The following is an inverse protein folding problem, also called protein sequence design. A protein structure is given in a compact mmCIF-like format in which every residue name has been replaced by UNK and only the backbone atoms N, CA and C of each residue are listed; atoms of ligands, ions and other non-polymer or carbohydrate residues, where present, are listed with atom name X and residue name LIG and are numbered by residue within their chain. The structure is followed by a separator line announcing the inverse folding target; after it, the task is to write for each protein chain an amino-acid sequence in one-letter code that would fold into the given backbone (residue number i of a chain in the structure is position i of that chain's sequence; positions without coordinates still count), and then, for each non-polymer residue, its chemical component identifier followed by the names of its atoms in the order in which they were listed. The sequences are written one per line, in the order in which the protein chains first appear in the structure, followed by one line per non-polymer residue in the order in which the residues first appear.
data_IF_467547049890
#
_entry.id   IF_467547049890
#
_cell.length_a   1.000
_cell.length_b   1.000
_cell.length_c   1.000
_cell.angle_alpha   90.00
_cell.angle_beta   90.00
_cell.angle_gamma   90.00
#
_symmetry.space_group_name_H-M   'P 1'
#
loop_
_entity.id
_entity.type
_entity.pdbx_description
1 polymer ?
#
# COMPACT_ATOMS: atom_id res chain seq x y z
N UNK A 1 -11.00 -23.59 -3.11
CA UNK A 1 -11.97 -22.96 -2.98
C UNK A 1 -12.63 -22.91 -1.84
N UNK A 2 -13.33 -22.71 -0.69
CA UNK A 2 -15.36 -22.99 -0.46
C UNK A 2 -15.80 -21.91 -1.04
N UNK A 3 -16.56 -22.45 -1.89
CA UNK A 3 -17.31 -21.59 -2.76
C UNK A 3 -18.61 -21.78 -2.30
N UNK A 4 -19.46 -20.13 -1.90
CA UNK A 4 -21.59 -20.32 -1.59
C UNK A 4 -22.04 -19.31 -2.76
N UNK A 5 -23.36 -20.08 -2.72
CA UNK A 5 -24.44 -19.12 -3.56
C UNK A 5 -24.66 -18.16 -1.70
N UNK A 6 -24.94 -17.04 -2.04
CA UNK A 6 -25.20 -16.16 -1.10
C UNK A 6 -26.28 -15.00 -1.17
N UNK A 7 -27.33 -14.70 -0.80
CA UNK A 7 -28.17 -13.91 -1.18
C UNK A 7 -27.78 -12.57 -0.54
N UNK A 8 -27.71 -11.14 -1.50
CA UNK A 8 -27.52 -9.81 -0.80
C UNK A 8 -28.65 -9.68 -0.05
N UNK A 9 -28.81 -9.05 1.15
CA UNK A 9 -29.07 -8.62 2.33
C UNK A 9 -29.20 -7.01 1.71
N UNK A 10 -27.84 -6.79 2.15
CA UNK A 10 -27.59 -5.09 2.41
C UNK A 10 -26.16 -4.78 1.92
N UNK A 11 -26.31 -3.49 0.72
CA UNK A 11 -25.12 -2.90 0.34
C UNK A 11 -24.53 -1.60 1.42
N UNK A 12 -23.89 -2.41 2.60
CA UNK A 12 -23.11 -1.43 3.61
C UNK A 12 -22.63 -0.44 2.94
N UNK A 13 -21.88 -0.39 2.09
CA UNK A 13 -20.73 0.61 1.49
C UNK A 13 -20.67 0.16 0.09
N UNK A 14 -20.47 1.64 -0.56
CA UNK A 14 -20.51 1.74 -2.11
C UNK A 14 -19.16 1.81 -2.55
N UNK A 15 -18.22 2.73 -1.89
CA UNK A 15 -17.15 3.46 -2.71
C UNK A 15 -16.37 3.36 -1.42
N UNK A 16 -14.87 3.06 -1.74
CA UNK A 16 -13.90 2.48 -2.98
C UNK A 16 -14.41 1.14 -3.55
N UNK A 17 -14.91 0.36 -2.69
CA UNK A 17 -15.40 -0.94 -3.28
C UNK A 17 -16.92 -1.36 -2.56
N UNK A 18 -17.45 -2.00 -3.32
CA UNK A 18 -18.57 -2.79 -2.28
C UNK A 18 -18.45 -3.69 -0.89
N UNK A 19 -18.94 -3.28 0.13
CA UNK A 19 -19.23 -3.93 1.18
C UNK A 19 -20.41 -4.47 1.50
N UNK A 20 -20.87 -5.58 1.56
CA UNK A 20 -22.30 -6.42 1.09
C UNK A 20 -22.45 -7.34 2.37
N UNK A 21 -23.53 -6.82 3.35
CA UNK A 21 -24.23 -8.30 3.99
C UNK A 21 -24.71 -9.28 3.14
N UNK A 22 -24.32 -10.39 3.50
CA UNK A 22 -24.80 -11.52 2.86
C UNK A 22 -25.61 -12.76 3.83
N UNK A 23 -26.07 -13.52 3.02
CA UNK A 23 -27.16 -14.57 3.30
C UNK A 23 -26.69 -16.14 2.89
N UNK A 24 -26.18 -16.72 3.67
CA UNK A 24 -25.76 -18.06 2.57
C UNK A 24 -27.23 -19.17 2.07
N UNK A 25 -27.20 -19.09 0.48
CA UNK A 25 -28.34 -19.69 0.80
C UNK A 25 -28.26 -21.26 -0.02
N UNK A 26 -26.80 -21.60 0.05
CA UNK A 26 -26.56 -22.72 -0.82
C UNK A 26 -25.28 -23.26 -1.07
N UNK A 27 -24.61 -24.23 -0.13
CA UNK A 27 -23.64 -24.34 0.07
C UNK A 27 -23.61 -26.10 0.10
N UNK A 28 -22.19 -26.73 -0.35
CA UNK A 28 -21.78 -28.27 -0.18
C UNK A 28 -22.30 -28.64 0.94
N UNK A 29 -22.61 -29.96 1.29
CA UNK A 29 -22.87 -30.52 2.19
C UNK A 29 -21.85 -30.35 3.33
N UNK A 30 -21.92 -30.17 4.66
CA UNK A 30 -20.72 -29.92 5.72
C UNK A 30 -19.93 -31.32 5.42
N UNK A 31 -18.47 -31.23 5.43
CA UNK A 31 -17.54 -31.73 5.59
C UNK A 31 -16.44 -31.44 6.57
N UNK A 32 -16.15 -32.49 7.63
CA UNK A 32 -15.06 -32.50 8.30
C UNK A 32 -13.49 -31.55 8.01
N UNK A 33 -14.01 -30.33 7.89
CA UNK A 33 -12.80 -29.90 7.08
C UNK A 33 -11.73 -29.07 8.51
N UNK A 34 -11.53 -29.95 9.54
CA UNK A 34 -10.83 -29.91 10.74
C UNK A 34 -11.23 -27.87 11.15
N UNK A 35 -10.27 -27.24 11.69
CA UNK A 35 -10.68 -25.69 12.32
C UNK A 35 -10.77 -25.07 11.81
N UNK A 36 -11.71 -24.93 10.06
CA UNK A 36 -12.61 -23.84 9.25
C UNK A 36 -13.73 -24.06 9.73
N UNK A 37 -13.94 -22.62 9.87
CA UNK A 37 -15.61 -22.73 9.67
C UNK A 37 -16.37 -23.05 8.73
N UNK A 38 -17.14 -23.70 8.59
CA UNK A 38 -18.17 -24.37 7.47
C UNK A 38 -19.48 -23.18 7.48
N UNK A 39 -19.24 -21.95 6.45
CA UNK A 39 -20.87 -21.44 6.62
C UNK A 39 -21.71 -22.38 5.40
N UNK A 40 -23.17 -22.74 6.20
CA UNK A 40 -24.12 -22.91 5.59
C UNK A 40 -24.78 -22.61 4.76
N UNK A 41 -26.48 -22.55 4.81
CA UNK A 41 -27.92 -21.87 4.71
C UNK A 41 -28.30 -21.28 5.53
N UNK A 42 -28.62 -20.16 5.68
CA UNK A 42 -29.17 -19.52 7.06
C UNK A 42 -27.65 -18.59 7.85
N UNK A 43 -26.41 -18.92 7.21
CA UNK A 43 -25.40 -18.15 7.80
C UNK A 43 -25.19 -16.98 7.11
N UNK A 44 -24.73 -15.81 8.20
CA UNK A 44 -24.76 -14.50 7.23
C UNK A 44 -23.23 -14.24 7.48
N UNK A 45 -22.30 -13.89 6.53
CA UNK A 45 -21.32 -13.01 6.25
C UNK A 45 -21.18 -11.74 5.61
N UNK A 46 -20.15 -11.14 5.78
CA UNK A 46 -19.55 -9.95 4.81
C UNK A 46 -18.72 -10.34 3.56
N UNK A 47 -19.14 -9.62 2.19
CA UNK A 47 -18.19 -10.20 1.12
C UNK A 47 -17.88 -8.46 0.96
N UNK A 48 -16.49 -8.45 0.06
CA UNK A 48 -16.66 -7.63 -1.20
C UNK A 48 -16.53 -7.87 -2.52
N UNK A 49 -17.18 -6.78 -2.99
CA UNK A 49 -17.68 -7.10 -4.45
C UNK A 49 -16.65 -5.75 -4.99
N UNK A 50 -16.25 -5.71 -6.09
CA UNK A 50 -15.32 -4.92 -6.58
C UNK A 50 -16.50 -4.29 -8.08
N UNK A 51 -17.35 -3.66 -8.14
CA UNK A 51 -18.35 -3.03 -9.24
C UNK A 51 -17.39 -2.98 -10.66
N UNK A 52 -16.18 -2.85 -11.09
CA UNK A 52 -15.13 -2.64 -12.27
C UNK A 52 -15.20 -4.03 -12.47
N UNK A 53 -15.14 -5.21 -11.75
CA UNK A 53 -15.01 -6.42 -12.17
C UNK A 53 -16.72 -7.21 -12.64
N UNK A 54 -17.60 -6.65 -11.70
CA UNK A 54 -18.43 -7.72 -11.51
C UNK A 54 -20.25 -7.18 -11.54
N UNK A 55 -19.51 -5.51 -11.97
CA UNK A 55 -20.76 -4.99 -11.59
C UNK A 55 -21.43 -4.95 -9.97
N UNK A 56 -22.09 -3.30 -10.14
CA UNK A 56 -22.87 -3.34 -8.75
C UNK A 56 -23.45 -3.85 -8.28
N UNK A 57 -23.30 -5.10 -6.91
CA UNK A 57 -24.75 -5.61 -6.51
C UNK A 57 -25.52 -4.95 -6.00
N UNK A 58 -26.84 -5.73 -5.76
CA UNK A 58 -28.23 -5.03 -5.00
C UNK A 58 -28.66 -5.87 -4.26
N UNK A 59 -29.26 -5.34 -3.24
CA UNK A 59 -30.10 -5.90 -2.49
C UNK A 59 -30.77 -7.12 -2.92
N UNK A 60 -30.84 -8.22 -2.78
CA UNK A 60 -31.75 -9.52 -3.08
C UNK A 60 -31.11 -10.24 -4.66
N UNK A 61 -29.78 -9.49 -4.77
CA UNK A 61 -28.94 -10.62 -5.97
C UNK A 61 -28.39 -11.46 -5.76
N UNK A 62 -28.46 -12.83 -5.93
CA UNK A 62 -28.00 -14.04 -5.96
C UNK A 62 -26.36 -13.95 -6.72
N UNK A 63 -25.25 -14.15 -5.46
CA UNK A 63 -24.41 -14.06 -6.11
C UNK A 63 -23.69 -15.30 -5.36
N UNK A 64 -22.41 -15.83 -6.27
CA UNK A 64 -21.14 -16.61 -5.62
C UNK A 64 -20.24 -15.89 -4.92
N UNK A 65 -19.45 -16.34 -3.57
CA UNK A 65 -18.40 -16.00 -2.89
C UNK A 65 -17.59 -17.07 -2.33
N UNK A 66 -16.13 -16.60 -2.83
CA UNK A 66 -15.48 -17.09 -1.97
C UNK A 66 -15.43 -17.08 -0.72
N UNK A 67 -15.07 -18.39 0.66
CA UNK A 67 -14.97 -17.88 1.74
C UNK A 67 -13.85 -18.90 2.59
N UNK A 68 -13.16 -19.25 1.44
CA UNK A 68 -11.79 -20.24 2.24
C UNK A 68 -10.72 -19.12 3.46
N UNK A 69 -10.44 -17.93 2.89
CA UNK A 69 -9.74 -17.03 3.75
C UNK A 69 -10.41 -17.10 5.29
N UNK A 70 -11.66 -16.50 4.84
CA UNK A 70 -12.51 -16.54 5.72
C UNK A 70 -13.03 -17.27 6.85
N UNK A 71 -13.00 -18.27 6.45
CA UNK A 71 -13.64 -19.71 7.05
C UNK A 71 -12.21 -19.88 8.06
N UNK A 72 -11.14 -19.44 7.48
CA UNK A 72 -9.92 -19.66 8.36
C UNK A 72 -9.40 -18.66 9.13
N UNK A 73 -10.52 -17.52 9.55
CA UNK A 73 -9.84 -16.17 9.78
C UNK A 73 -8.63 -15.57 9.69
N UNK A 74 -8.20 -15.67 8.04
CA UNK A 74 -7.27 -14.96 7.72
C UNK A 74 -7.60 -14.19 6.94
N UNK A 75 -6.39 -13.12 6.95
CA UNK A 75 -6.40 -11.91 6.39
C UNK A 75 -7.03 -10.26 6.73
N UNK A 76 -6.93 -9.46 6.31
CA UNK A 76 -7.03 -8.19 7.40
C UNK A 76 -8.26 -7.74 7.11
N UNK A 77 -9.45 -8.32 6.22
CA UNK A 77 -11.11 -7.86 5.89
C UNK A 77 -11.89 -8.36 7.12
N UNK A 78 -11.64 -10.15 7.36
CA UNK A 78 -12.60 -10.49 7.93
C UNK A 78 -13.92 -10.67 6.81
N UNK A 79 -13.69 -10.40 5.09
CA UNK A 79 -15.06 -10.85 4.35
C UNK A 79 -14.80 -11.52 3.66
N UNK A 80 -15.36 -12.13 2.57
CA UNK A 80 -15.83 -13.14 1.78
C UNK A 80 -15.13 -12.59 0.61
N UNK A 81 -15.09 -12.93 -0.50
CA UNK A 81 -15.07 -12.56 -2.03
C UNK A 81 -16.05 -12.71 -2.97
N UNK A 82 -16.55 -11.90 -3.39
CA UNK A 82 -17.30 -11.94 -4.48
C UNK A 82 -17.16 -12.48 -5.76
N UNK A 83 -17.58 -13.40 -6.36
CA UNK A 83 -16.78 -14.18 -7.68
C UNK A 83 -17.76 -13.63 -9.14
N UNK A 84 -19.21 -13.86 -8.80
CA UNK A 84 -19.81 -14.03 -9.94
C UNK A 84 -21.21 -13.07 -9.40
N UNK A 85 -22.08 -12.50 -9.94
CA UNK A 85 -23.08 -12.39 -9.78
C UNK A 85 -24.09 -12.96 -10.35
N UNK A 86 -25.17 -13.90 -10.20
CA UNK A 86 -26.35 -14.60 -10.91
C UNK A 86 -27.21 -14.17 -11.34
N UNK A 87 -27.83 -12.84 -11.01
CA UNK A 87 -28.51 -12.27 -10.78
C UNK A 87 -28.53 -11.35 -11.98
N UNK A 88 -27.75 -10.38 -11.91
CA UNK A 88 -26.92 -9.37 -12.52
C UNK A 88 -25.59 -9.26 -13.12
N UNK A 89 -25.72 -9.39 -14.97
CA UNK A 89 -24.40 -9.26 -15.48
C UNK A 89 -23.88 -7.44 -15.43
N UNK A 90 -22.19 -7.34 -15.48
CA UNK A 90 -21.95 -5.89 -15.51
C UNK A 90 -22.46 -5.54 -17.07
N UNK A 91 -22.46 -4.21 -17.48
CA UNK A 91 -22.31 -4.00 -18.25
C UNK A 91 -21.22 -4.19 -19.38
N UNK A 92 -21.50 -4.03 -20.65
CA UNK A 92 -20.00 -4.61 -21.61
C UNK A 92 -19.43 -3.32 -22.08
N UNK A 93 -18.69 -2.68 -21.09
CA UNK A 93 -18.12 -1.17 -20.51
C UNK A 93 -16.05 -2.15 -21.13
N UNK A 94 -15.39 -1.17 -22.08
CA UNK A 94 -14.42 -1.22 -22.08
C UNK A 94 -13.58 0.33 -22.23
N UNK A 95 -12.34 0.06 -22.03
CA UNK A 95 -11.50 1.61 -22.22
C UNK A 95 -11.80 1.64 -23.64
N UNK A 96 -11.65 3.05 -24.31
CA UNK A 96 -11.81 3.01 -25.58
C UNK A 96 -10.76 4.99 -25.54
N UNK A 97 -9.82 5.02 -25.44
CA UNK A 97 -8.54 3.90 -26.16
C UNK A 97 -8.59 3.04 -24.78
N UNK A 98 -7.10 1.65 -25.39
CA UNK A 98 -7.00 1.10 -24.38
C UNK A 98 -6.94 -0.39 -24.45
N UNK A 99 -5.52 -1.30 -23.74
CA UNK A 99 -5.73 -2.57 -24.48
C UNK A 99 -4.71 -3.33 -23.31
N UNK A 100 -4.07 -2.60 -22.74
CA UNK A 100 -3.42 -3.37 -21.44
C UNK A 100 -4.44 -4.25 -21.01
N UNK A 101 -3.67 -5.40 -20.47
CA UNK A 101 -4.76 -6.06 -19.32
C UNK A 101 -3.72 -6.41 -18.06
N UNK A 102 -4.63 -6.12 -16.93
CA UNK A 102 -4.09 -6.67 -15.89
C UNK A 102 -5.17 -7.87 -14.98
N UNK A 103 -4.42 -8.29 -14.31
CA UNK A 103 -4.77 -9.73 -12.94
C UNK A 103 -5.04 -10.73 -14.55
N UNK A 104 -3.67 -10.50 -15.27
CA UNK A 104 -3.96 -11.37 -16.60
C UNK A 104 -4.19 -13.29 -16.40
N UNK A 105 -4.41 -13.94 -17.33
CA UNK A 105 -5.41 -15.35 -16.99
C UNK A 105 -5.80 -15.62 -15.19
N UNK A 106 -6.32 -14.52 -15.10
CA UNK A 106 -7.08 -15.06 -13.84
C UNK A 106 -9.01 -15.09 -14.30
N UNK A 107 -9.96 -16.09 -14.02
CA UNK A 107 -11.28 -15.49 -14.20
C UNK A 107 -11.43 -13.97 -14.01
N UNK A 108 -10.98 -13.28 -13.56
CA UNK A 108 -11.34 -11.88 -13.46
C UNK A 108 -10.33 -10.62 -13.98
N UNK A 109 -9.66 -11.00 -15.32
CA UNK A 109 -8.81 -9.78 -15.76
C UNK A 109 -9.84 -7.92 -16.43
N UNK A 110 -8.93 -7.47 -16.30
CA UNK A 110 -9.07 -5.90 -16.13
C UNK A 110 -8.68 -5.59 -18.10
N UNK A 111 -9.06 -5.30 -18.64
CA UNK A 111 -8.29 -3.68 -19.62
C UNK A 111 -8.70 -2.51 -19.01
N UNK A 112 -7.62 -1.99 -19.16
CA UNK A 112 -7.30 -0.66 -19.34
C UNK A 112 -6.41 0.17 -20.01
N UNK A 113 -6.35 1.64 -20.16
CA UNK A 113 -5.48 2.43 -20.73
C UNK A 113 -4.23 2.30 -20.15
N UNK A 114 -3.25 2.11 -20.26
CA UNK A 114 -2.18 2.35 -19.78
C UNK A 114 -1.30 3.36 -20.23
N UNK A 115 -0.83 4.30 -19.54
CA UNK A 115 -0.60 5.84 -19.65
C UNK A 115 1.07 4.97 -20.54
N UNK A 116 1.91 4.36 -20.49
CA UNK A 116 2.45 4.02 -21.43
C UNK A 116 2.40 3.55 -23.02
N UNK A 117 1.48 3.35 -22.87
CA UNK A 117 0.90 2.64 -24.12
C UNK A 117 0.72 3.30 -25.36
N UNK A 118 0.94 3.52 -26.46
CA UNK A 118 0.96 3.74 -27.62
C UNK A 118 -0.21 4.72 -28.45
N UNK A 119 -1.48 4.13 -27.51
CA UNK A 119 -2.62 4.80 -27.83
C UNK A 119 -2.70 5.90 -26.47
N UNK A 120 -1.88 6.51 -25.39
CA UNK A 120 -2.51 7.03 -24.15
C UNK A 120 -1.35 8.16 -24.88
N UNK A 121 -2.54 9.32 -24.31
CA UNK A 121 -1.67 11.04 -24.40
C UNK A 121 -0.41 10.93 -23.44
N UNK A 122 0.17 10.18 -22.94
CA UNK A 122 1.74 10.40 -22.30
C UNK A 122 2.37 9.52 -23.00
N UNK A 123 1.92 8.80 -23.84
CA UNK A 123 3.21 8.22 -24.88
C UNK A 123 4.48 8.80 -25.20
N UNK A 124 4.33 9.21 -25.87
CA UNK A 124 5.74 10.30 -26.36
C UNK A 124 6.55 11.03 -25.67
N UNK A 125 5.36 11.49 -24.39
CA UNK A 125 6.49 11.79 -23.20
C UNK A 125 7.41 10.48 -22.37
N UNK A 126 6.91 9.80 -22.21
CA UNK A 126 7.37 8.16 -21.50
C UNK A 126 8.06 7.82 -22.25
N UNK A 127 8.03 7.54 -23.63
CA UNK A 127 9.17 7.00 -24.65
C UNK A 127 10.36 7.66 -24.38
N UNK A 128 10.42 8.67 -24.30
CA UNK A 128 12.06 9.13 -24.08
C UNK A 128 12.34 9.69 -22.55
N UNK A 129 11.10 9.41 -21.46
CA UNK A 129 11.80 9.33 -20.05
C UNK A 129 12.89 8.37 -19.92
N UNK A 130 14.15 8.46 -18.96
CA UNK A 130 14.96 7.40 -19.26
C UNK A 130 15.74 8.42 -17.68
N UNK A 131 15.89 8.87 -17.00
CA UNK A 131 15.88 9.70 -15.58
C UNK A 131 14.49 10.31 -14.79
N UNK A 132 15.14 9.86 -13.62
CA UNK A 132 14.15 10.69 -12.51
C UNK A 132 14.45 11.66 -12.10
N UNK A 133 15.89 11.95 -12.20
CA UNK A 133 16.51 13.10 -11.84
C UNK A 133 16.88 13.55 -10.35
N UNK A 134 16.64 12.65 -9.46
CA UNK A 134 17.42 12.44 -8.04
C UNK A 134 15.75 12.66 -7.01
N UNK A 135 14.49 12.20 -8.01
CA UNK A 135 13.09 12.46 -7.68
C UNK A 135 12.99 11.53 -6.12
N UNK A 136 12.87 11.39 -4.87
CA UNK A 136 12.54 10.95 -3.93
C UNK A 136 11.28 9.81 -3.67
N UNK A 137 12.17 8.48 -3.74
CA UNK A 137 11.12 7.33 -3.85
C UNK A 137 11.34 7.01 -2.45
N UNK A 138 10.17 6.62 -1.82
CA UNK A 138 10.07 6.12 -0.57
C UNK A 138 9.53 4.72 -0.55
N UNK A 139 10.22 3.48 -0.33
CA UNK A 139 9.90 2.12 -0.22
C UNK A 139 9.46 1.53 1.03
N UNK A 140 8.09 1.17 1.31
CA UNK A 140 8.17 0.18 2.61
C UNK A 140 7.36 -0.86 1.94
N UNK A 141 7.63 -1.77 2.92
CA UNK A 141 6.90 -3.04 3.10
C UNK A 141 5.75 -3.13 3.20
N UNK A 142 5.34 -1.98 4.09
CA UNK A 142 3.67 -2.31 4.70
C UNK A 142 2.62 -1.17 4.21
N UNK A 143 1.96 -1.57 3.65
CA UNK A 143 0.81 -1.35 3.25
C UNK A 143 0.19 0.20 4.51
N UNK A 144 0.41 -0.03 5.15
CA UNK A 144 -0.36 0.39 6.60
C UNK A 144 0.56 1.72 6.52
N UNK A 145 1.97 1.88 6.37
CA UNK A 145 3.28 2.46 7.05
C UNK A 145 2.39 4.07 5.94
N UNK A 146 2.21 3.56 4.83
CA UNK A 146 1.58 4.59 3.76
C UNK A 146 0.83 5.97 4.64
N UNK A 147 -0.33 5.79 5.34
CA UNK A 147 -0.78 7.04 5.49
C UNK A 147 0.13 8.21 6.27
N UNK A 148 1.27 7.05 7.44
CA UNK A 148 2.35 7.96 8.03
C UNK A 148 2.96 8.57 7.52
N UNK A 149 4.03 8.02 6.39
CA UNK A 149 4.97 8.40 5.52
C UNK A 149 3.83 10.07 4.65
N UNK A 150 3.21 9.58 4.35
CA UNK A 150 2.50 11.07 3.79
C UNK A 150 2.21 11.80 4.85
N UNK A 151 1.92 11.64 6.18
CA UNK A 151 1.59 12.90 7.10
C UNK A 151 2.91 13.81 7.21
N UNK A 152 3.75 12.41 7.35
CA UNK A 152 5.34 13.19 8.21
C UNK A 152 6.02 14.06 6.79
N UNK A 153 5.90 13.83 5.62
CA UNK A 153 6.07 14.63 4.60
C UNK A 153 5.25 16.15 4.28
N UNK A 154 4.10 16.00 4.62
CA UNK A 154 2.89 16.99 4.46
C UNK A 154 3.51 17.88 5.32
N UNK A 155 3.72 17.23 6.97
CA UNK A 155 4.20 18.19 8.16
C UNK A 155 5.29 18.79 7.65
N UNK A 156 5.81 18.53 6.67
CA UNK A 156 7.14 19.64 6.25
C UNK A 156 7.34 20.58 5.22
N UNK A 157 6.13 19.88 4.26
CA UNK A 157 5.93 20.53 3.18
C UNK A 157 4.09 20.04 2.59
N UNK A 158 3.16 21.17 3.05
CA UNK A 158 2.15 20.87 3.00
C UNK A 158 1.49 21.16 1.78
N UNK A 159 2.30 21.50 1.00
CA UNK A 159 1.78 21.35 -0.38
C UNK A 159 2.34 20.60 -1.50
N UNK A 160 3.17 19.63 -0.91
CA UNK A 160 3.55 18.70 -1.57
C UNK A 160 2.91 17.47 -3.01
N UNK A 161 2.96 17.60 -3.96
CA UNK A 161 2.54 16.64 -4.90
C UNK A 161 3.14 15.62 -4.63
N UNK A 162 2.37 14.61 -3.87
CA UNK A 162 2.64 13.12 -3.39
C UNK A 162 1.84 12.19 -4.34
N UNK A 163 2.58 10.77 -4.93
CA UNK A 163 2.07 9.69 -5.43
C UNK A 163 2.33 9.13 -4.93
N UNK A 164 1.64 7.82 -4.83
CA UNK A 164 1.19 6.26 -4.25
C UNK A 164 1.24 5.51 -5.83
N UNK A 165 2.38 4.62 -5.71
CA UNK A 165 2.43 3.53 -6.53
C UNK A 165 2.22 1.96 -5.94
N UNK A 166 1.09 1.63 -6.06
CA UNK A 166 1.03 0.02 -5.47
C UNK A 166 1.55 -1.11 -6.46
N UNK A 167 1.85 -2.07 -5.67
CA UNK A 167 2.93 -2.89 -6.38
C UNK A 167 1.92 -4.23 -6.11
N UNK A 168 2.50 -5.66 -6.72
CA UNK A 168 1.73 -6.63 -7.09
C UNK A 168 2.12 -7.33 -6.04
N UNK A 169 2.45 -7.25 -4.45
CA UNK A 169 2.81 -8.04 -3.50
C UNK A 169 1.58 -8.64 -2.42
N UNK A 170 0.46 -7.35 -2.82
CA UNK A 170 -0.81 -7.75 -1.72
C UNK A 170 -2.33 -7.39 -2.85
N UNK A 171 -3.31 -7.53 -2.10
CA UNK A 171 -4.15 -6.73 -3.20
C UNK A 171 -3.90 -6.37 -4.22
N UNK A 172 -4.64 -7.24 -5.48
CA UNK A 172 -4.09 -6.62 -6.81
C UNK A 172 -5.35 -4.99 -7.09
N UNK A 173 -6.59 -5.26 -6.39
CA UNK A 173 -7.19 -4.00 -7.04
C UNK A 173 -7.01 -2.65 -6.12
N UNK A 174 -6.49 -1.43 -6.18
CA UNK A 174 -6.42 -0.56 -5.46
C UNK A 174 -7.36 -0.20 -4.74
N UNK A 175 -8.72 -0.14 -5.04
CA UNK A 175 -10.23 0.06 -4.67
C UNK A 175 -10.44 -0.50 -3.16
N UNK A 176 -9.57 -2.10 -2.93
CA UNK A 176 -9.66 -2.74 -1.44
C UNK A 176 -8.66 -1.25 -0.51
N UNK A 177 -8.29 -1.01 -0.99
CA UNK A 177 -7.68 -0.04 0.43
C UNK A 177 -8.05 1.56 0.49
N UNK A 178 -9.19 1.27 1.24
CA UNK A 178 -10.37 2.76 2.05
C UNK A 178 -9.13 3.74 2.52
N UNK A 179 -7.58 3.47 2.81
CA UNK A 179 -6.95 4.29 3.22
C UNK A 179 -6.79 5.65 1.85
N UNK A 180 -6.54 4.56 0.80
CA UNK A 180 -5.60 4.97 -0.53
C UNK A 180 -6.83 6.13 -0.81
N UNK A 181 -7.88 5.32 -0.76
CA UNK A 181 -9.20 5.99 -1.23
C UNK A 181 -9.68 7.49 -0.27
N UNK A 182 -9.28 7.66 1.36
CA UNK A 182 -9.97 8.68 1.77
C UNK A 182 -8.41 9.56 1.37
N UNK A 183 -7.27 9.24 1.28
CA UNK A 183 -6.01 10.11 1.07
C UNK A 183 -6.05 10.90 -0.01
N UNK A 184 -6.72 10.22 -1.14
CA UNK A 184 -6.74 11.16 -2.58
C UNK A 184 -8.13 11.93 -2.33
N UNK A 185 -9.12 11.54 -1.72
CA UNK A 185 -10.43 12.74 -1.65
C UNK A 185 -9.67 13.37 -0.91
N UNK A 186 -9.00 13.55 0.41
CA UNK A 186 -8.60 14.57 1.14
C UNK A 186 -7.54 15.77 0.62
N UNK A 187 -6.93 15.23 -0.63
CA UNK A 187 -5.94 15.56 -1.67
C UNK A 187 -4.95 15.67 -1.03
N UNK A 188 -4.50 14.48 0.10
CA UNK A 188 -2.82 14.72 0.74
C UNK A 188 -2.50 13.55 -0.42
N UNK A 189 -3.49 12.39 -1.00
CA UNK A 189 -2.28 12.20 -2.39
C UNK A 189 -2.88 13.00 -3.59
N UNK A 190 -2.04 13.31 -4.25
CA UNK A 190 -2.05 13.93 -5.44
C UNK A 190 -2.31 12.79 -6.93
N UNK A 191 -2.07 11.72 -7.02
CA UNK A 191 -2.19 10.88 -7.56
C UNK A 191 -2.14 9.17 -7.22
N UNK A 192 -2.55 8.19 -7.81
CA UNK A 192 -2.23 6.87 -7.72
C UNK A 192 -1.86 6.39 -8.78
N UNK A 193 -1.06 5.03 -8.58
CA UNK A 193 -0.19 4.48 -10.00
C UNK A 193 -0.50 3.30 -9.36
N UNK A 194 -1.00 2.20 -10.63
CA UNK A 194 -0.67 0.83 -10.32
C UNK A 194 -0.21 0.18 -11.33
N UNK A 195 0.94 -0.73 -11.14
CA UNK A 195 2.30 -1.17 -12.11
C UNK A 195 1.57 -3.01 -11.97
N UNK A 196 2.08 -3.45 -12.80
CA UNK A 196 2.38 -4.50 -12.72
C UNK A 196 0.81 -5.66 -13.09
N UNK A 197 0.41 -6.44 -12.36
CA UNK A 197 -0.44 -6.60 -12.20
C UNK A 197 -2.13 -6.12 -11.42
N UNK A 198 -1.68 -5.51 -10.61
CA UNK A 198 -2.40 -4.58 -10.01
C UNK A 198 -3.05 -3.51 -11.01
N UNK A 199 -4.57 -3.06 -10.69
CA UNK A 199 -5.01 -2.07 -11.12
C UNK A 199 -5.72 -1.27 -10.30
N UNK A 200 -6.69 -0.28 -11.19
CA UNK A 200 -7.65 0.79 -10.61
C UNK A 200 -6.97 2.01 -9.84
N UNK A 201 -6.02 2.10 -10.13
CA UNK A 201 -5.42 3.58 -10.03
C UNK A 201 -5.62 4.90 -11.23
N UNK A 202 -5.12 5.96 -10.10
CA UNK A 202 -5.45 7.05 -11.40
C UNK A 202 -4.74 7.25 -12.83
N UNK A 203 -3.71 6.33 -12.99
CA UNK A 203 -2.91 6.22 -14.03
C UNK A 203 -2.36 4.20 -13.55
N UNK A 204 -2.47 3.51 -14.95
CA UNK A 204 -2.32 2.22 -15.03
C UNK A 204 -0.50 2.07 -15.70
N UNK A 205 0.19 1.60 -15.31
CA UNK A 205 1.86 1.13 -16.07
C UNK A 205 1.81 -0.19 -15.96
N UNK A 206 2.43 -0.14 -17.30
CA UNK A 206 3.16 -2.01 -17.47
C UNK A 206 4.01 -2.12 -16.35
N UNK A 207 4.74 -1.74 -15.87
CA UNK A 207 5.59 -1.65 -14.87
C UNK A 207 6.54 -0.83 -14.12
N UNK A 208 7.16 -1.28 -12.77
CA UNK A 208 7.42 -0.31 -12.05
C UNK A 208 8.44 1.10 -12.46
N UNK A 209 9.41 0.49 -13.35
CA UNK A 209 9.62 1.71 -13.86
C UNK A 209 9.05 2.69 -14.76
N UNK A 210 8.16 2.47 -15.69
CA UNK A 210 7.56 3.07 -16.21
C UNK A 210 6.59 3.91 -15.30
N UNK A 211 5.91 3.27 -14.21
CA UNK A 211 5.03 3.79 -12.91
C UNK A 211 5.95 5.23 -12.39
N UNK A 212 7.42 4.86 -12.14
CA UNK A 212 7.94 5.73 -11.78
C UNK A 212 7.76 7.01 -12.79
N UNK A 213 8.05 7.12 -13.90
CA UNK A 213 8.43 8.08 -14.76
C UNK A 213 7.00 8.67 -15.15
N UNK A 214 5.97 7.82 -14.83
CA UNK A 214 4.43 8.47 -14.81
C UNK A 214 4.44 9.54 -13.99
N UNK A 215 4.91 8.90 -12.30
CA UNK A 215 4.72 9.98 -11.21
C UNK A 215 5.74 11.58 -11.34
N UNK A 216 7.05 10.99 -12.56
CA UNK A 216 7.88 11.89 -12.34
C UNK A 216 7.47 13.22 -13.52
N UNK A 217 7.25 12.64 -14.71
CA UNK A 217 6.97 13.36 -16.21
C UNK A 217 5.71 13.65 -16.16
N UNK A 218 4.58 12.66 -15.88
CA UNK A 218 2.85 13.31 -16.01
C UNK A 218 2.40 14.13 -14.92
N UNK A 219 2.51 13.53 -13.55
CA UNK A 219 2.27 13.84 -12.73
C UNK A 219 3.14 14.89 -11.86
N UNK A 220 4.13 14.88 -11.98
CA UNK A 220 5.14 15.81 -11.98
C UNK A 220 4.81 16.03 -10.19
N UNK A 221 5.25 14.80 -9.72
CA UNK A 221 5.65 14.30 -8.20
C UNK A 221 6.67 14.77 -7.78
N UNK A 222 6.68 15.67 -6.35
CA UNK A 222 7.40 15.90 -5.60
C UNK A 222 8.38 14.23 -4.48
N UNK A 223 7.34 13.34 -4.83
CA UNK A 223 7.77 12.53 -3.74
C UNK A 223 7.25 11.22 -4.32
N UNK A 224 7.36 9.97 -4.49
CA UNK A 224 6.86 8.40 -4.27
C UNK A 224 7.07 7.95 -3.78
N UNK A 225 5.69 7.30 -2.92
CA UNK A 225 5.72 6.45 -2.04
C UNK A 225 5.04 5.02 -2.26
N UNK A 226 6.14 4.26 -2.33
CA UNK A 226 6.07 2.58 -2.95
C UNK A 226 5.73 1.32 -1.98
N UNK A 227 4.51 0.77 -2.14
CA UNK A 227 4.58 -0.43 -1.50
C UNK A 227 3.60 -1.25 -2.02
N UNK A 228 3.41 -2.47 -1.59
CA UNK A 228 2.34 -3.22 -2.06
C UNK A 228 1.22 -2.95 -1.40
N UNK A 229 -0.16 -3.65 -2.08
CA UNK A 229 -1.62 -3.52 -1.67
C UNK A 229 -1.22 -4.26 0.15
N UNK A 230 -3.03 -3.66 0.93
CA UNK A 230 -3.20 -4.76 2.01
C UNK A 230 -3.27 -6.17 1.68
N UNK A 231 -3.10 -6.59 2.37
CA UNK A 231 -2.91 -8.37 2.76
C UNK A 231 -1.58 -9.21 2.33
N UNK A 232 -0.49 -8.03 3.10
CA UNK A 232 1.09 -8.57 3.00
C UNK A 232 0.97 -9.85 4.04
N UNK A 233 1.53 -11.19 2.71
CA UNK A 233 2.17 -12.53 3.24
C UNK A 233 3.22 -12.75 3.86
N UNK A 234 3.08 -13.79 4.78
CA UNK A 234 4.34 -14.06 5.74
C UNK A 234 4.27 -15.44 6.40
N UNK A 235 5.23 -16.17 6.07
CA UNK A 235 5.07 -17.60 6.50
C UNK A 235 5.82 -17.69 7.75
N UNK A 236 6.78 -16.98 8.31
CA UNK A 236 7.54 -16.73 9.57
C UNK A 236 8.94 -17.20 8.53
N UNK A 237 9.30 -17.56 7.34
CA UNK A 237 11.01 -18.12 7.41
C UNK A 237 11.20 -16.93 6.83
N UNK A 238 12.59 -16.78 7.03
CA UNK A 238 13.77 -15.58 6.85
C UNK A 238 13.00 -14.79 5.48
N UNK A 239 12.71 -15.49 4.08
CA UNK A 239 12.09 -15.06 3.13
C UNK A 239 10.93 -14.67 2.60
N UNK A 240 10.20 -15.53 3.55
CA UNK A 240 8.60 -16.25 3.22
C UNK A 240 8.21 -14.87 3.71
N UNK A 241 8.15 -14.00 2.99
CA UNK A 241 7.34 -12.66 3.33
C UNK A 241 7.30 -11.59 1.66
N UNK A 242 5.99 -11.42 1.39
CA UNK A 242 6.12 -10.15 0.12
C UNK A 242 6.22 -8.83 0.08
N UNK A 243 6.71 -8.21 1.42
CA UNK A 243 7.26 -7.21 1.65
C UNK A 243 8.85 -7.34 0.81
N UNK A 244 9.63 -8.10 1.14
CA UNK A 244 10.88 -8.04 -0.26
C UNK A 244 11.08 -8.24 -1.11
N UNK A 245 9.78 -7.79 -2.03
CA UNK A 245 9.86 -7.02 -3.29
C UNK A 245 10.71 -5.97 -3.33
N UNK A 246 10.41 -5.06 -1.84
CA UNK A 246 10.67 -3.45 -1.60
C UNK A 246 12.26 -3.72 -1.90
N UNK A 247 12.90 -4.38 -2.04
CA UNK A 247 14.25 -4.34 -2.32
C UNK A 247 15.03 -4.49 -3.85
N UNK A 248 13.38 -4.50 -4.94
CA UNK A 248 13.83 -4.57 -6.53
C UNK A 248 13.20 -2.86 -6.52
N UNK A 249 12.64 -2.79 -5.72
CA UNK A 249 11.86 -1.19 -5.57
C UNK A 249 12.94 -0.21 -5.61
N UNK A 250 13.65 -0.45 -4.50
CA UNK A 250 14.82 0.19 -4.18
C UNK A 250 15.58 0.04 -5.10
N UNK A 251 16.48 -0.46 -5.80
CA UNK A 251 17.26 -0.91 -6.78
C UNK A 251 16.91 -0.47 -8.37
N UNK A 252 15.64 -0.39 -8.06
CA UNK A 252 15.22 -0.23 -9.59
C UNK A 252 14.93 1.84 -9.73
N UNK A 253 14.76 2.25 -8.27
CA UNK A 253 14.84 3.43 -8.20
C UNK A 253 16.14 4.61 -7.89
N UNK A 254 17.47 3.15 -7.59
CA UNK A 254 18.93 3.70 -7.84
C UNK A 254 19.36 3.87 -9.28
N UNK A 255 18.80 2.79 -9.72
CA UNK A 255 19.09 2.71 -11.35
C UNK A 255 18.47 3.55 -12.04
N UNK A 256 17.44 4.18 -12.25
CA UNK A 256 16.76 5.21 -13.12
C UNK A 256 17.21 6.33 -12.53
N UNK A 257 18.51 6.90 -11.83
CA UNK A 257 19.08 7.63 -10.96
C UNK A 257 18.23 8.91 -10.09
N UNK A 258 16.90 7.95 -9.24
CA UNK A 258 16.04 8.45 -8.65
C UNK A 258 16.76 8.62 -7.10
N UNK A 259 16.20 8.98 -5.57
CA UNK A 259 16.69 9.19 -4.77
C UNK A 259 15.86 8.05 -3.60
N UNK A 260 16.19 7.15 -3.75
CA UNK A 260 16.07 5.51 -3.09
C UNK A 260 15.96 6.47 -1.56
N UNK A 261 14.69 5.71 -0.80
CA UNK A 261 14.75 5.83 0.92
C UNK A 261 14.03 4.67 1.23
N UNK A 262 14.79 3.62 2.18
CA UNK A 262 14.05 2.95 2.31
C UNK A 262 13.52 2.79 4.32
N UNK A 263 12.10 3.01 4.30
CA UNK A 263 11.43 2.52 4.94
C UNK A 263 11.75 2.02 5.87
N UNK A 264 12.35 2.40 7.14
CA UNK A 264 12.26 1.12 8.44
C UNK A 264 10.83 0.58 8.75
N UNK A 265 10.69 -1.08 8.44
CA UNK A 265 9.50 -0.98 9.62
C UNK A 265 9.84 -1.48 11.20
N UNK A 266 9.43 -0.75 11.76
CA UNK A 266 9.37 -0.47 13.32
C UNK A 266 8.57 -1.14 13.95
N UNK A 267 8.19 -2.01 15.41
CA UNK A 267 7.18 -1.86 16.11
C UNK A 267 7.80 -1.85 17.36
N UNK A 268 7.12 -1.22 18.36
CA UNK A 268 7.03 -1.03 19.73
C UNK A 268 6.02 -1.96 20.53
N UNK A 269 5.26 -2.19 19.98
CA UNK A 269 3.83 -3.09 20.14
C UNK A 269 3.89 -4.51 19.46
N UNK A 270 4.68 -4.82 19.26
CA UNK A 270 4.36 -6.37 18.08
C UNK A 270 4.95 -7.32 19.56
N UNK A 271 4.03 -8.50 19.42
CA UNK A 271 4.64 -8.94 20.36
C UNK A 271 5.37 -10.41 20.03
N UNK A 272 5.78 -10.19 18.57
CA UNK A 272 6.49 -11.47 17.73
C UNK A 272 7.42 -10.69 18.10
N UNK A 273 9.00 -11.25 18.56
CA UNK A 273 9.95 -10.83 19.02
C UNK A 273 10.96 -10.24 17.89
N UNK A 274 10.96 -11.26 16.77
CA UNK A 274 11.33 -10.59 15.46
C UNK A 274 11.02 -9.21 14.71
N UNK A 275 9.99 -8.93 15.15
CA UNK A 275 9.30 -7.45 14.80
C UNK A 275 9.22 -6.54 15.83
N UNK A 276 10.16 -6.86 16.93
CA UNK A 276 10.08 -5.67 18.02
C UNK A 276 11.30 -4.84 17.93
N UNK A 277 11.20 -3.54 17.74
CA UNK A 277 12.93 -2.89 17.42
C UNK A 277 12.24 -2.50 15.73
N UNK A 278 13.58 -2.87 15.14
CA UNK A 278 13.75 -3.14 13.18
C UNK A 278 13.11 -4.19 13.20
N UNK A 279 12.85 -4.75 12.40
CA UNK A 279 11.51 -5.57 11.85
C UNK A 279 12.67 -6.69 11.30
N UNK A 280 12.65 -7.85 11.06
CA UNK A 280 13.01 -8.52 10.30
C UNK A 280 12.91 -8.89 8.85
N UNK A 281 12.18 -8.07 8.63
CA UNK A 281 11.54 -7.92 6.81
C UNK A 281 12.54 -6.77 6.61
N UNK A 282 12.75 -6.06 7.16
CA UNK A 282 13.38 -4.61 6.87
C UNK A 282 15.12 -5.19 7.10
N UNK A 283 16.06 -5.78 7.99
CA UNK A 283 16.59 -6.34 8.46
C UNK A 283 17.04 -7.30 7.09
N UNK A 284 15.79 -8.14 7.01
CA UNK A 284 16.62 -8.74 5.53
C UNK A 284 16.62 -8.66 4.54
N UNK A 285 15.98 -7.76 4.27
CA UNK A 285 15.75 -7.38 2.31
C UNK A 285 17.15 -6.31 2.67
N UNK A 286 17.12 -5.10 3.43
CA UNK A 286 18.38 -4.45 3.14
C UNK A 286 19.59 -4.91 3.45
N UNK A 287 19.64 -6.18 4.15
CA UNK A 287 21.17 -6.55 4.14
C UNK A 287 21.73 -7.57 2.93
N UNK A 288 20.68 -8.59 2.54
CA UNK A 288 20.78 -9.54 2.22
C UNK A 288 21.11 -9.21 0.48
N UNK A 289 19.93 -8.61 -0.09
CA UNK A 289 19.94 -8.40 -1.24
C UNK A 289 20.33 -7.97 -1.91
N UNK A 290 21.88 -7.74 -1.87
CA UNK A 290 22.64 -6.96 -2.73
C UNK A 290 22.59 -5.23 -2.76
N UNK A 291 21.59 -4.68 -2.53
CA UNK A 291 20.96 -3.31 -2.96
C UNK A 291 22.38 -2.12 -2.79
N UNK A 292 22.56 -1.10 -3.40
CA UNK A 292 23.33 -0.19 -3.55
C UNK A 292 23.31 0.51 -2.28
N UNK A 293 24.27 1.24 -2.03
CA UNK A 293 24.34 2.33 -0.67
C UNK A 293 23.05 3.26 -0.74
N UNK A 294 21.66 2.95 -0.03
CA UNK A 294 20.45 3.84 0.35
C UNK A 294 20.87 4.74 1.40
N UNK A 295 19.49 5.73 1.99
CA UNK A 295 19.26 6.29 2.78
C UNK A 295 18.29 5.25 3.39
N UNK A 296 18.74 5.25 4.63
CA UNK A 296 17.80 4.39 5.63
C UNK A 296 17.61 5.35 7.08
N UNK A 297 15.54 5.52 6.58
CA UNK A 297 16.24 6.84 7.79
C UNK A 297 15.27 6.14 9.17
N UNK A 298 16.40 6.64 10.44
CA UNK A 298 15.79 5.95 11.94
C UNK A 298 15.93 7.50 12.79
N UNK A 299 14.38 6.97 12.81
CA UNK A 299 14.06 8.11 13.48
C UNK A 299 14.29 8.10 15.30
N UNK A 300 14.60 9.48 15.39
CA UNK A 300 14.88 10.34 16.71
C UNK A 300 13.85 10.26 17.30
N UNK A 301 13.37 9.80 18.68
CA UNK A 301 12.07 9.95 19.13
C UNK A 301 13.01 11.14 20.46
N UNK A 302 11.27 11.44 20.36
CA UNK A 302 11.36 13.17 21.21
C UNK A 302 11.25 12.42 22.53
N UNK A 303 12.16 13.06 23.78
CA UNK A 303 12.14 12.77 24.84
C UNK A 303 10.80 13.75 25.82
N UNK A 304 10.68 14.99 25.34
CA UNK A 304 9.93 15.86 25.72
C UNK A 304 7.90 15.25 25.46
N UNK A 305 7.80 13.82 24.58
CA UNK A 305 6.50 13.72 24.13
C UNK A 305 6.61 12.37 25.27
N UNK A 306 5.14 12.36 26.17
CA UNK A 306 4.90 11.97 27.34
C UNK A 306 4.68 10.13 26.27
N UNK A 307 4.43 9.87 24.94
CA UNK A 307 4.71 8.79 24.65
C UNK A 307 5.90 8.42 23.95
N UNK A 308 6.45 8.96 23.50
CA UNK A 308 7.92 8.74 22.99
C UNK A 308 9.02 8.66 23.73
N UNK A 309 9.23 9.20 25.39
CA UNK A 309 9.65 9.14 25.79
C UNK A 309 10.62 7.63 26.57
N UNK A 310 9.17 6.96 26.73
CA UNK A 310 9.75 5.48 26.53
C UNK A 310 11.27 4.54 25.39
N UNK A 311 10.26 5.21 24.37
CA UNK A 311 10.96 4.89 23.29
C UNK A 311 12.70 5.52 22.66
N UNK A 312 12.53 6.84 23.71
CA UNK A 312 13.70 7.68 23.71
C UNK A 312 14.77 7.19 24.77
N UNK A 313 14.64 6.35 25.45
CA UNK A 313 15.39 6.17 27.07
C UNK A 313 16.51 5.69 26.89
N UNK A 314 17.67 5.61 26.63
CA UNK A 314 18.71 5.26 26.50
C UNK A 314 19.20 4.29 27.31
N UNK A 315 18.26 4.03 28.89
CA UNK A 315 18.58 2.98 29.91
C UNK A 315 17.29 1.76 29.51
N UNK A 316 16.61 2.43 28.91
CA UNK A 316 15.12 0.93 28.32
C UNK A 316 15.25 -0.06 27.98
N UNK A 317 14.53 -0.46 27.16
CA UNK A 317 14.86 -1.70 26.39
C UNK A 317 14.95 -1.35 24.79
N UNK A 318 14.31 -0.55 24.29
CA UNK A 318 13.96 0.01 23.16
C UNK A 318 15.12 0.70 22.34
N UNK A 319 15.65 1.43 22.77
CA UNK A 319 17.04 1.89 22.00
C UNK A 319 18.21 1.67 22.00
N UNK A 320 18.38 0.51 22.55
CA UNK A 320 19.59 -0.07 23.10
C UNK A 320 19.43 -1.63 21.89
N UNK A 321 18.30 -2.40 21.65
CA UNK A 321 17.90 -2.85 20.84
C UNK A 321 18.06 -2.26 19.84
N UNK A 322 17.25 -1.48 19.07
CA UNK A 322 17.65 -0.45 17.56
C UNK A 322 18.63 0.04 17.55
N UNK A 323 19.66 0.20 18.09
CA UNK A 323 21.36 0.40 18.38
C UNK A 323 21.69 -1.08 17.68
N UNK A 324 21.92 -1.61 18.21
CA UNK A 324 22.01 -3.39 18.03
C UNK A 324 21.99 -3.98 16.63
N UNK A 325 20.37 -3.57 16.34
CA UNK A 325 20.43 -4.13 15.33
C UNK A 325 20.43 -3.18 14.47
N UNK A 326 20.49 -2.01 13.78
CA UNK A 326 20.90 -1.33 12.92
C UNK A 326 22.58 -1.48 12.58
N UNK A 327 23.25 -2.17 13.35
CA UNK A 327 24.59 -2.28 12.89
C UNK A 327 24.39 -3.08 11.71
N UNK A 328 23.65 -4.09 11.74
CA UNK A 328 23.72 -4.42 10.60
C UNK A 328 23.36 -3.71 8.97
N UNK A 329 22.90 -2.88 9.13
CA UNK A 329 22.52 -1.40 8.35
C UNK A 329 23.56 -1.30 8.17
N UNK A 330 24.63 -0.36 9.14
CA UNK A 330 25.16 0.47 8.62
C UNK A 330 26.66 0.26 8.51
N UNK A 331 26.50 -0.92 7.87
CA UNK A 331 28.14 -1.70 7.02
C UNK A 331 27.39 -1.42 5.87
N UNK A 332 25.99 -1.19 5.29
CA UNK A 332 25.43 -1.19 3.95
C UNK A 332 24.92 -0.09 3.30
N UNK A 333 24.33 0.84 4.35
CA UNK A 333 23.70 1.79 3.65
C UNK A 333 23.91 3.12 4.45
N UNK A 334 23.75 4.45 4.06
CA UNK A 334 23.71 5.70 4.41
C UNK A 334 22.57 5.72 6.08
N UNK A 335 22.62 5.77 6.93
CA UNK A 335 21.98 6.11 8.02
C UNK A 335 21.21 6.96 8.66
N UNK A 336 19.96 7.41 8.22
CA UNK A 336 19.69 9.38 8.32
C UNK A 336 19.45 9.22 9.95
N UNK A 337 19.84 10.12 10.63
CA UNK A 337 18.78 10.22 12.40
C UNK A 337 17.79 12.00 11.53
N UNK A 338 16.99 11.08 11.53
CA UNK A 338 15.19 12.56 11.74
C UNK A 338 14.77 12.34 13.06
N UNK A 339 14.27 13.59 13.51
CA UNK A 339 13.68 13.80 14.99
C UNK A 339 12.59 13.52 14.67
N UNK A 340 11.53 13.22 15.38
CA UNK A 340 10.20 12.93 15.29
C UNK A 340 9.28 13.85 15.70
N UNK A 341 10.24 15.07 16.31
CA UNK A 341 9.51 16.33 16.98
C UNK A 341 8.12 16.63 15.99
N UNK A 342 7.40 17.48 16.74
CA UNK A 342 5.49 17.29 16.37
C UNK A 342 5.13 15.77 15.01
N UNK A 343 6.07 15.19 15.10
CA UNK A 343 5.32 14.19 14.08
C UNK A 343 3.92 13.82 15.42
N UNK A 344 4.28 13.27 15.82
CA UNK A 344 3.02 12.47 16.77
C UNK A 344 1.73 13.20 16.65
N UNK A 345 1.93 14.50 16.90
CA UNK A 345 0.64 15.77 16.73
C UNK A 345 0.30 15.44 15.50
N UNK A 346 0.96 15.53 14.31
CA UNK A 346 0.62 15.43 12.79
C UNK A 346 -0.30 13.95 12.45
N UNK A 347 0.30 13.08 13.27
CA UNK A 347 -0.32 11.24 12.67
C UNK A 347 -1.46 11.36 13.57
N UNK A 348 -1.65 12.65 14.91
CA UNK A 348 -3.35 12.01 15.82
C UNK A 348 -4.10 13.03 14.90
N UNK A 349 -3.80 14.63 13.96
CA UNK A 349 -4.70 15.17 13.28
C UNK A 349 -4.97 14.82 11.85
N UNK A 350 -4.21 13.17 11.45
CA UNK A 350 -4.19 13.11 9.83
C UNK A 350 -5.74 12.51 9.88
N UNK A 351 -6.45 13.03 9.22
CA UNK A 351 -7.60 12.68 8.43
C UNK A 351 -7.71 10.92 8.08
N UNK A 352 -6.81 10.61 8.12
CA UNK A 352 -6.96 8.80 7.80
C UNK A 352 -6.09 8.14 9.29
N UNK A 353 -7.23 7.08 9.25
CA UNK A 353 -7.16 6.41 10.40
C UNK A 353 -6.02 5.62 10.41
N UNK A 354 -5.17 5.43 11.41
CA UNK A 354 -3.52 4.59 11.68
C UNK A 354 -4.18 3.36 12.27
N UNK A 355 -3.62 1.94 11.86
CA UNK A 355 -3.55 0.80 12.18
C UNK A 355 -2.89 -0.38 11.69
N UNK A 356 -1.81 -0.82 11.97
CA UNK A 356 -0.88 -1.72 11.55
C UNK A 356 -1.68 -3.12 12.57
N UNK A 357 -1.42 -4.03 11.70
CA UNK A 357 -1.84 -5.60 12.29
C UNK A 357 -3.09 -5.76 13.21
N UNK A 358 -3.99 -4.45 13.65
CA UNK A 358 -4.88 -4.00 14.79
C UNK A 358 -4.47 -3.32 15.39
N UNK A 359 -3.40 -2.56 15.37
CA UNK A 359 -2.78 -2.09 16.40
C UNK A 359 -3.21 -0.45 16.32
N UNK A 360 -3.27 0.46 16.84
CA UNK A 360 -3.67 1.78 17.03
C UNK A 360 -2.53 2.67 16.87
N UNK A 361 -2.19 3.48 16.76
CA UNK A 361 -1.23 5.11 16.98
C UNK A 361 -0.27 4.37 18.23
N UNK A 362 -1.06 4.55 18.70
CA UNK A 362 -0.95 4.78 20.40
C UNK A 362 -0.23 3.38 21.08
N UNK A 363 -1.03 2.41 20.74
CA UNK A 363 -0.46 1.19 20.68
C UNK A 363 0.52 0.71 20.02
N UNK A 364 0.60 1.30 18.61
CA UNK A 364 2.46 0.85 18.32
C UNK A 364 2.86 2.39 17.43
N UNK A 365 3.28 3.23 18.56
CA UNK A 365 3.90 4.36 18.20
C UNK A 365 5.55 4.20 17.42
N UNK A 366 6.24 3.53 17.56
CA UNK A 366 7.14 3.17 16.66
C UNK A 366 7.28 2.99 15.16
N UNK A 367 6.20 2.17 15.03
CA UNK A 367 5.80 1.30 13.57
C UNK A 367 5.43 3.10 12.54
N UNK A 368 4.76 3.75 13.01
CA UNK A 368 3.77 4.70 12.35
C UNK A 368 4.91 6.23 12.65
N UNK A 369 5.99 6.01 13.89
CA UNK A 369 7.08 7.32 13.96
C UNK A 369 8.16 7.36 13.15
N UNK A 370 8.46 5.77 13.02
CA UNK A 370 9.64 5.63 11.85
C UNK A 370 9.46 6.07 10.31
N UNK A 371 7.79 5.51 9.70
CA UNK A 371 7.16 5.99 8.43
C UNK A 371 7.06 7.51 8.25
N UNK A 372 6.92 8.12 9.73
CA UNK A 372 6.68 9.42 9.38
C UNK A 372 7.78 9.92 9.29
N UNK A 373 9.00 9.70 10.07
CA UNK A 373 9.68 10.31 10.36
C UNK A 373 10.80 10.20 8.57
N UNK A 374 10.68 9.36 7.76
CA UNK A 374 10.81 8.57 6.97
C UNK A 374 10.38 9.83 5.68
N UNK A 375 8.98 9.90 5.55
CA UNK A 375 8.38 11.04 5.04
C UNK A 375 8.79 12.45 5.18
N UNK A 376 8.99 12.72 6.02
CA UNK A 376 9.56 14.19 6.69
C UNK A 376 11.31 14.04 6.64
N UNK A 377 11.92 13.26 6.17
CA UNK A 377 13.24 13.63 5.60
C UNK A 377 12.82 13.24 3.96
N UNK A 378 12.14 12.70 3.27
CA UNK A 378 11.93 12.50 1.98
C UNK A 378 11.58 14.34 2.02
N UNK A 379 10.46 14.92 2.65
CA UNK A 379 10.67 16.48 2.28
C UNK A 379 11.58 17.17 1.99
N UNK A 380 12.88 16.81 2.49
CA UNK A 380 14.54 17.39 2.73
C UNK A 380 15.01 17.31 1.46
N UNK A 381 14.71 15.83 0.76
CA UNK A 381 15.74 16.03 -0.80
C UNK A 381 15.58 16.69 -1.60
N UNK A 382 16.19 17.85 -2.06
CA UNK A 382 15.93 18.00 -3.52
C UNK A 382 15.37 17.64 -4.70
N UNK A 383 14.45 18.19 -4.71
CA UNK A 383 13.60 17.84 -6.21
C UNK A 383 14.15 18.65 -7.15
N UNK A 384 14.40 18.40 -8.62
CA UNK A 384 14.85 19.31 -9.70
C UNK A 384 13.71 20.25 -10.10
N UNK A 385 14.16 22.11 -10.33
CA UNK A 385 13.29 23.08 -10.24
C UNK A 385 12.86 22.79 -11.77
N UNK A 386 13.55 22.44 -12.79
CA UNK A 386 13.02 22.10 -14.38
C UNK A 386 11.49 21.46 -14.50
N UNK A 387 10.50 20.75 -13.23
CA UNK A 387 9.03 20.61 -13.56
C UNK A 387 8.11 21.41 -13.03
N UNK A 388 8.46 22.31 -12.08
CA UNK A 388 7.82 24.05 -11.73
C UNK A 388 7.05 24.48 -12.51
N UNK A 389 7.95 24.69 -13.68
CA UNK A 389 7.53 26.36 -14.69
C UNK A 389 6.92 25.90 -15.63
N UNK A 390 5.58 25.00 -16.02
CA UNK A 390 4.49 24.75 -16.72
C UNK A 390 3.45 24.66 -16.33
N UNK A 391 3.10 25.62 -15.65
CA UNK A 391 1.78 26.26 -15.15
C UNK A 391 0.80 25.83 -16.74
N UNK A 392 0.25 24.21 -16.73
CA UNK A 392 -0.17 23.76 -17.58
C UNK A 392 -1.56 23.79 -17.11
N UNK A 393 -3.12 24.89 -17.60
CA UNK A 393 -4.36 24.97 -17.37
C UNK A 393 -5.21 23.70 -17.97
N UNK A 394 -5.03 22.81 -18.54
CA UNK A 394 -5.50 21.82 -18.43
C UNK A 394 -6.29 20.81 -17.91
N UNK A 395 -5.86 20.77 -16.75
CA UNK A 395 -6.24 19.74 -15.25
C UNK A 395 -7.20 20.33 -14.53
N UNK A 396 -7.86 20.82 -15.10
CA UNK A 396 -9.79 21.29 -14.23
C UNK A 396 -10.77 20.85 -14.87
N UNK A 397 -10.89 19.79 -14.98
CA UNK A 397 -12.60 18.78 -15.06
C UNK A 397 -12.60 17.67 -14.44
#
# INVERSE_FOLDING_TARGET
MMIRKARVLEVRRQTPHQVLLCEIVAAPPRQDSGPAVSFQPGDTCRAICYPELLGAAQPDDIIQIEVSPLAKALGTGGEAMVLANETRLPADELPNPGHLVKARYTPHQKVVLGADEPDSPYHSLLRSADTLDGLPVLVTDLHSALPAIVAGFLHRNPRARLVYIQTDGGALPLAYSRTVAQMRESGSLAATITCGQCFGGDYEAVSFPSALFVASAVVKADAVIVSQGPGNLGTGTRWGYSGVDGAQFLHTASALNGHPIAVLRMSSGDARPRHYGISHHSLTMLTWMGLPPLDVVLPVFDVDNPVEKTLADPKGTFTPLVKSQLSLLQEHHRVISQPTTGLYAALEEFPVKLSTMGRTLSEDPAAFLAAAAAGAYGATVPVPEAKKSENDPALRH
#
